data_IF_734349581317
#
_entry.id   IF_734349581317
#
_cell.length_a   1.000
_cell.length_b   1.000
_cell.length_c   1.000
_cell.angle_alpha   90.00
_cell.angle_beta   90.00
_cell.angle_gamma   90.00
#
_symmetry.space_group_name_H-M   'P 1'
#
loop_
_entity.id
_entity.type
_entity.pdbx_description
1 polymer ?
#
# COMPACT_ATOMS: atom_id res chain seq x y z
N UNK A 1 14.81 1.08 11.27
CA UNK A 1 15.83 1.93 11.32
C UNK A 1 15.97 2.92 12.30
N UNK A 2 17.62 3.36 12.52
CA UNK A 2 18.12 3.65 13.65
C UNK A 2 19.26 4.60 13.33
N UNK A 3 18.75 5.65 13.94
CA UNK A 3 19.89 6.92 13.52
C UNK A 3 19.70 8.42 13.72
N UNK A 4 20.60 9.64 13.53
CA UNK A 4 20.37 10.45 13.88
C UNK A 4 19.67 11.34 12.81
N UNK A 5 19.28 10.79 11.67
CA UNK A 5 17.99 11.24 10.73
C UNK A 5 16.96 10.75 11.10
N UNK A 6 16.35 9.74 11.71
CA UNK A 6 15.22 9.26 11.96
C UNK A 6 14.26 10.26 12.42
N UNK A 7 13.09 10.69 12.05
CA UNK A 7 12.34 11.37 12.28
C UNK A 7 11.81 11.20 13.93
N UNK A 8 11.51 12.50 14.70
CA UNK A 8 10.46 12.30 16.12
C UNK A 8 9.17 11.89 16.12
N UNK A 9 8.71 11.54 15.00
CA UNK A 9 7.29 11.35 14.88
C UNK A 9 6.47 11.94 13.75
N UNK A 10 5.06 11.37 13.94
CA UNK A 10 4.69 12.26 13.21
C UNK A 10 3.25 13.54 14.35
N UNK A 11 3.68 14.27 13.24
CA UNK A 11 2.61 15.37 13.66
C UNK A 11 1.31 15.22 14.31
N UNK A 12 0.87 16.13 15.58
CA UNK A 12 -0.15 15.97 16.12
C UNK A 12 -0.61 14.32 16.10
N UNK A 13 0.11 13.23 16.00
CA UNK A 13 -0.41 12.10 16.05
C UNK A 13 0.73 11.13 16.56
N UNK A 14 0.06 11.15 17.80
CA UNK A 14 1.06 10.01 19.09
C UNK A 14 0.99 8.86 18.75
N UNK A 15 -0.34 8.12 18.25
CA UNK A 15 -0.45 6.94 18.64
C UNK A 15 -0.11 6.31 17.18
N UNK A 16 0.23 7.33 15.81
CA UNK A 16 0.74 6.95 14.66
C UNK A 16 1.95 6.57 15.01
N UNK A 17 2.56 7.52 16.26
CA UNK A 17 4.28 7.90 16.39
C UNK A 17 4.52 6.55 16.93
N UNK A 18 3.49 6.28 18.22
CA UNK A 18 3.52 4.79 19.16
C UNK A 18 4.37 3.60 17.92
N UNK A 19 2.90 3.44 16.44
CA UNK A 19 3.28 2.31 15.70
C UNK A 19 4.13 2.15 14.89
N UNK A 20 4.57 2.77 14.72
CA UNK A 20 5.46 3.22 13.73
C UNK A 20 6.46 2.85 14.42
N UNK A 21 7.26 3.17 15.52
CA UNK A 21 8.31 2.61 16.24
C UNK A 21 7.99 0.97 17.01
N UNK A 22 9.40 0.70 17.78
CA UNK A 22 9.54 -0.54 18.34
C UNK A 22 11.01 0.01 19.26
N UNK A 23 10.42 0.52 19.99
CA UNK A 23 11.38 1.28 21.16
C UNK A 23 12.37 2.11 20.08
N UNK A 24 13.84 2.56 20.23
CA UNK A 24 14.66 3.14 19.41
C UNK A 24 14.66 2.69 18.18
N UNK A 25 13.53 1.60 17.24
CA UNK A 25 13.72 1.34 16.14
C UNK A 25 12.56 1.88 15.01
N UNK A 26 12.70 2.97 13.94
CA UNK A 26 11.31 3.10 13.40
C UNK A 26 11.10 1.82 11.91
N UNK A 27 10.11 1.34 11.91
CA UNK A 27 9.48 0.54 11.33
C UNK A 27 9.55 1.55 9.97
N UNK A 28 10.32 1.45 8.60
CA UNK A 28 10.26 1.72 7.84
C UNK A 28 8.76 1.42 6.75
N UNK A 29 8.07 0.13 6.53
CA UNK A 29 7.39 -0.36 6.40
C UNK A 29 7.70 -1.19 5.04
N UNK A 30 9.14 -1.51 4.63
CA UNK A 30 9.73 -1.81 4.22
C UNK A 30 10.14 -3.54 3.69
N UNK A 31 9.84 -4.30 3.25
CA UNK A 31 10.02 -5.42 3.09
C UNK A 31 11.91 -5.78 2.35
N UNK A 32 12.91 -5.98 3.36
CA UNK A 32 13.95 -6.29 2.37
C UNK A 32 15.04 -7.46 2.56
N UNK A 33 15.75 -8.10 1.64
CA UNK A 33 16.91 -9.27 1.80
C UNK A 33 17.90 -8.42 1.69
N UNK A 34 18.56 -9.25 3.10
CA UNK A 34 20.21 -9.28 3.06
C UNK A 34 21.17 -9.80 2.37
N UNK A 35 21.97 -9.89 1.65
CA UNK A 35 22.58 -10.42 0.67
C UNK A 35 23.90 -11.06 1.37
N UNK A 36 24.60 -12.49 1.05
CA UNK A 36 26.00 -12.51 1.69
C UNK A 36 27.13 -11.77 1.50
N UNK A 37 26.70 -10.73 0.42
CA UNK A 37 27.99 -9.26 0.67
C UNK A 37 27.23 -8.22 1.84
N UNK A 38 26.07 -8.33 2.35
CA UNK A 38 25.55 -7.92 3.33
C UNK A 38 25.16 -6.43 3.13
N UNK A 39 24.49 -6.81 1.58
CA UNK A 39 23.81 -5.48 0.72
C UNK A 39 22.30 -6.13 0.47
N UNK A 40 21.93 -5.15 0.91
CA UNK A 40 20.13 -4.92 0.87
C UNK A 40 19.46 -4.06 0.29
N UNK A 41 18.70 -5.38 -0.61
CA UNK A 41 18.05 -4.92 -1.16
C UNK A 41 16.36 -4.54 -0.27
N UNK A 42 15.21 -3.74 -1.16
CA UNK A 42 14.14 -3.52 -0.80
C UNK A 42 13.38 -4.24 -1.74
N UNK A 43 12.19 -5.65 -1.76
CA UNK A 43 11.77 -6.29 -2.13
C UNK A 43 10.31 -6.31 -2.41
N UNK A 44 9.55 -5.73 -1.57
CA UNK A 44 8.37 -5.15 -1.43
C UNK A 44 8.17 -4.08 0.20
N UNK A 45 6.55 -3.90 0.20
CA UNK A 45 6.63 -3.07 1.24
C UNK A 45 5.16 -3.88 1.92
N UNK A 46 4.76 -3.57 3.42
CA UNK A 46 4.17 -3.68 4.31
C UNK A 46 3.01 -3.16 4.33
N UNK A 47 2.93 -1.78 3.79
CA UNK A 47 1.64 -1.11 3.72
C UNK A 47 0.96 -0.98 2.54
N UNK A 48 0.04 -1.00 2.09
CA UNK A 48 -0.97 -1.13 0.93
C UNK A 48 -0.67 -0.04 0.62
N UNK A 49 0.56 0.24 -0.56
CA UNK A 49 1.08 1.21 -1.06
C UNK A 49 1.99 1.20 -2.12
N UNK A 50 1.92 1.56 -3.21
CA UNK A 50 2.93 1.44 -4.54
C UNK A 50 3.35 2.90 -4.92
N UNK A 51 4.88 2.64 -6.11
CA UNK A 51 5.44 3.63 -6.49
C UNK A 51 5.19 3.95 -7.54
N UNK A 52 4.90 5.68 -7.82
CA UNK A 52 4.70 5.81 -9.43
C UNK A 52 5.47 6.95 -9.71
N UNK A 53 6.31 6.88 -10.61
CA UNK A 53 6.76 7.98 -11.17
C UNK A 53 7.67 8.76 -9.97
N UNK A 54 8.20 7.72 -8.76
CA UNK A 54 8.98 8.02 -7.67
C UNK A 54 8.35 8.93 -6.48
N UNK A 55 6.89 8.97 -6.68
CA UNK A 55 5.95 8.88 -5.89
C UNK A 55 5.46 7.90 -4.89
N UNK A 56 5.38 7.72 -3.35
CA UNK A 56 4.07 6.96 -2.85
C UNK A 56 2.92 7.13 -3.02
N UNK A 57 2.30 6.10 -3.43
CA UNK A 57 0.09 6.57 -3.73
C UNK A 57 -0.09 5.43 -2.95
N UNK A 58 -1.39 5.41 -2.03
CA UNK A 58 -2.41 5.05 -1.33
C UNK A 58 -3.26 4.16 -2.14
N UNK A 59 -3.79 3.03 -2.82
CA UNK A 59 -4.88 2.80 -3.59
C UNK A 59 -5.71 3.59 -2.82
N UNK A 60 -6.11 3.63 -1.35
CA UNK A 60 -7.38 3.49 -1.13
C UNK A 60 -7.86 5.04 -0.81
N UNK A 61 -6.79 6.07 -1.49
CA UNK A 61 -6.96 7.65 -1.88
C UNK A 61 -7.58 7.79 -3.10
N UNK A 62 -6.97 7.10 -4.13
CA UNK A 62 -7.53 6.97 -5.75
C UNK A 62 -8.85 6.60 -5.50
N UNK A 63 -9.23 5.31 -5.23
CA UNK A 63 -10.65 4.40 -4.82
C UNK A 63 -11.38 5.49 -3.97
N UNK A 64 -10.95 5.90 -3.10
CA UNK A 64 -12.18 6.85 -2.51
C UNK A 64 -12.56 7.92 -3.33
N UNK A 65 -11.84 8.66 -4.31
CA UNK A 65 -12.18 9.19 -5.59
C UNK A 65 -13.16 8.93 -6.69
N UNK A 66 -12.53 7.66 -7.10
CA UNK A 66 -13.40 7.03 -8.04
C UNK A 66 -14.70 6.61 -7.22
N UNK A 67 -14.90 6.30 -6.34
CA UNK A 67 -16.32 6.09 -5.80
C UNK A 67 -17.44 6.75 -5.46
N UNK A 68 -16.35 8.13 -5.56
CA UNK A 68 -17.75 9.36 -5.67
C UNK A 68 -18.42 9.55 -7.30
N UNK A 69 -18.08 8.82 -8.30
CA UNK A 69 -18.22 8.27 -10.02
C UNK A 69 -19.56 7.51 -9.57
N UNK A 70 -20.64 8.23 -10.09
CA UNK A 70 -21.92 7.38 -10.00
C UNK A 70 -22.10 5.86 -10.96
N UNK A 71 -21.30 5.82 -11.87
CA UNK A 71 -21.34 4.40 -12.67
C UNK A 71 -20.26 3.51 -12.47
N UNK A 72 -19.86 4.12 -11.13
CA UNK A 72 -18.66 3.00 -10.17
C UNK A 72 -19.34 2.64 -9.03
N UNK A 73 -19.72 1.13 -9.07
CA UNK A 73 -20.16 0.41 -8.31
C UNK A 73 -19.20 0.21 -6.91
N UNK A 74 -17.80 -0.51 -7.15
CA UNK A 74 -16.94 -0.71 -6.54
C UNK A 74 -15.60 -0.59 -7.45
N UNK A 75 -14.65 -0.53 -6.52
CA UNK A 75 -13.02 -0.54 -7.37
C UNK A 75 -12.01 -0.98 -6.23
N UNK A 76 -11.13 -1.31 -7.11
CA UNK A 76 -9.78 -1.23 -6.97
C UNK A 76 -8.73 -0.91 -7.30
N UNK A 77 -7.63 -0.35 -6.88
CA UNK A 77 -6.57 -0.12 -7.59
C UNK A 77 -5.25 -0.91 -6.97
N UNK A 78 -4.59 -1.29 -7.83
CA UNK A 78 -3.47 -2.03 -7.72
C UNK A 78 -1.99 -0.99 -8.70
N UNK A 79 -0.85 -1.64 -8.09
CA UNK A 79 -0.05 -0.79 -9.09
C UNK A 79 0.55 -2.41 -9.78
N UNK A 80 0.72 -1.83 -10.96
CA UNK A 80 1.28 -3.15 -11.79
C UNK A 80 2.38 -2.65 -12.52
N UNK A 81 3.62 -3.72 -12.35
CA UNK A 81 5.12 -3.20 -13.25
C UNK A 81 5.21 -2.36 -14.54
N UNK A 82 5.46 -1.62 -14.50
CA UNK A 82 6.27 -0.80 -15.90
C UNK A 82 7.48 -0.46 -16.12
N UNK A 83 8.07 0.18 -17.12
CA UNK A 83 9.57 0.54 -17.55
C UNK A 83 9.90 1.70 -16.66
N UNK A 84 9.38 2.37 -15.52
CA UNK A 84 9.79 3.26 -14.99
C UNK A 84 9.95 2.99 -13.59
N UNK A 85 9.39 1.41 -13.01
CA UNK A 85 8.62 1.24 -11.58
C UNK A 85 7.46 0.59 -11.63
N UNK A 86 6.30 1.13 -10.85
CA UNK A 86 4.93 0.51 -11.41
C UNK A 86 4.10 1.43 -11.59
N UNK A 87 2.83 1.68 -12.37
CA UNK A 87 2.24 2.38 -12.81
C UNK A 87 0.76 2.04 -12.49
N UNK A 88 -0.41 2.57 -12.15
CA UNK A 88 -1.45 2.05 -11.39
C UNK A 88 -2.63 1.64 -12.60
N UNK A 89 -3.59 0.44 -12.18
CA UNK A 89 -4.23 -0.28 -13.14
C UNK A 89 -5.36 -0.56 -11.93
N UNK A 90 -6.67 0.32 -12.31
CA UNK A 90 -7.96 -0.07 -11.71
C UNK A 90 -9.13 -1.14 -12.58
N UNK A 91 -9.64 -2.27 -11.23
CA UNK A 91 -10.58 -3.09 -11.48
C UNK A 91 -11.34 -2.30 -10.94
N UNK A 92 -12.80 -2.12 -11.73
CA UNK A 92 -14.15 -1.92 -11.33
C UNK A 92 -15.19 -2.37 -11.75
N UNK A 93 -16.12 -1.97 -11.28
CA UNK A 93 -17.17 -2.72 -11.02
C UNK A 93 -18.14 -1.81 -11.48
N UNK A 94 -19.05 -1.75 -13.04
CA UNK A 94 -19.75 -0.81 -13.15
C UNK A 94 -21.29 -1.10 -12.36
N UNK A 95 -21.42 0.18 -12.24
CA UNK A 95 -23.08 0.11 -11.37
C UNK A 95 -24.55 -0.44 -11.94
N UNK A 96 -24.49 -0.24 -13.64
CA UNK A 96 -24.85 -1.42 -14.54
C UNK A 96 -24.83 -3.09 -14.31
N UNK A 97 -23.71 -3.49 -13.38
CA UNK A 97 -23.11 -4.88 -13.68
C UNK A 97 -24.65 -5.62 -12.59
N UNK A 98 -24.79 -6.95 -13.54
CA UNK A 98 -25.59 -7.82 -12.28
C UNK A 98 -24.85 -8.27 -10.64
N UNK A 99 -25.59 -7.78 -9.77
CA UNK A 99 -24.93 -8.07 -8.10
C UNK A 99 -24.35 -9.64 -8.35
N UNK A 100 -23.22 -9.93 -8.79
CA UNK A 100 -22.90 -10.95 -8.37
C UNK A 100 -23.19 -11.80 -7.55
N UNK A 101 -23.56 -13.31 -7.37
CA UNK A 101 -24.11 -13.79 -6.24
C UNK A 101 -22.59 -14.08 -5.02
N UNK A 102 -22.89 -14.00 -3.84
CA UNK A 102 -21.85 -14.06 -2.94
C UNK A 102 -21.31 -15.79 -3.07
N UNK A 103 -19.75 -15.95 -3.57
CA UNK A 103 -19.52 -17.10 -4.01
C UNK A 103 -18.88 -17.44 -2.22
N UNK A 104 -19.38 -17.43 -1.50
CA UNK A 104 -18.57 -18.10 -0.31
C UNK A 104 -17.19 -18.72 -0.52
N UNK A 105 -16.30 -17.76 -0.10
CA UNK A 105 -14.80 -18.47 -0.33
C UNK A 105 -15.12 -19.71 0.94
N UNK A 106 -15.56 -21.19 0.94
CA UNK A 106 -14.97 -21.89 1.70
C UNK A 106 -13.53 -22.60 1.96
N UNK A 107 -12.55 -21.96 2.61
CA UNK A 107 -11.46 -22.01 2.96
C UNK A 107 -11.96 -23.74 3.31
N UNK A 108 -11.28 -24.85 3.03
CA UNK A 108 -11.18 -26.05 4.11
C UNK A 108 -10.23 -25.44 5.16
N UNK A 109 -10.30 -25.93 6.38
CA UNK A 109 -9.74 -25.72 7.62
C UNK A 109 -8.75 -27.52 7.51
#
# INVERSE_FOLDING_TARGET
>A
MRGASVTPGYWNRPDATEEAFSGDWLKSGDIGRRDATGRLSVEDRIKDMYISGGENVYPAEVESILMAHSDIREVAIIGVADQNGERWAALSLPQSAARPGVVGCACPL
#
